data_IF_323339702596
#
_entry.id   IF_323339702596
#
_cell.length_a   1.000
_cell.length_b   1.000
_cell.length_c   1.000
_cell.angle_alpha   90.00
_cell.angle_beta   90.00
_cell.angle_gamma   90.00
#
_symmetry.space_group_name_H-M   'P 1'
#
loop_
_entity.id
_entity.type
_entity.pdbx_description
1 polymer ?
#
# COMPACT_ATOMS: atom_id res chain seq x y z
N UNK A 1 23.71 25.42 55.36
CA UNK A 1 22.58 25.33 53.72
C UNK A 1 22.36 24.15 53.49
N UNK A 2 20.82 24.12 52.86
CA UNK A 2 20.40 23.04 51.27
C UNK A 2 21.61 23.22 50.38
N UNK A 3 21.88 22.40 49.76
CA UNK A 3 22.38 22.24 48.40
C UNK A 3 21.66 22.92 47.71
N UNK A 4 22.49 23.24 46.85
CA UNK A 4 21.20 24.20 45.50
C UNK A 4 21.14 22.55 44.26
N UNK A 5 20.16 22.96 44.23
CA UNK A 5 19.65 21.53 42.95
C UNK A 5 20.31 22.04 41.55
N UNK A 6 21.16 21.68 41.38
CA UNK A 6 21.47 21.27 39.91
C UNK A 6 20.50 21.42 38.79
N UNK A 7 20.60 22.41 38.06
CA UNK A 7 19.60 22.51 36.49
C UNK A 7 19.85 20.54 36.20
N UNK A 8 18.56 20.25 35.47
CA UNK A 8 18.35 18.77 35.10
C UNK A 8 18.72 18.92 33.65
N UNK A 9 19.51 18.03 33.33
CA UNK A 9 20.18 18.19 31.92
C UNK A 9 18.89 18.26 31.07
N UNK A 10 18.57 18.99 29.97
CA UNK A 10 17.85 18.97 28.81
C UNK A 10 17.20 17.25 28.44
N UNK A 11 15.95 17.02 28.38
CA UNK A 11 15.94 15.61 28.06
C UNK A 11 16.33 15.50 26.49
N UNK A 12 16.33 14.10 26.10
CA UNK A 12 17.23 13.99 25.12
C UNK A 12 15.92 13.96 24.02
N UNK A 13 15.66 14.45 22.87
CA UNK A 13 14.73 14.87 22.01
C UNK A 13 15.37 13.42 21.14
N UNK A 14 13.55 12.20 21.14
CA UNK A 14 13.82 11.31 20.43
C UNK A 14 14.27 11.28 19.08
N UNK A 15 14.91 10.77 18.68
CA UNK A 15 15.55 11.27 16.73
C UNK A 15 14.49 10.21 16.32
N UNK A 16 13.70 11.30 15.21
CA UNK A 16 12.32 10.52 14.94
C UNK A 16 13.47 10.40 13.18
N UNK A 17 12.89 8.63 12.57
CA UNK A 17 13.30 8.31 11.66
C UNK A 17 13.13 9.22 10.46
N UNK A 18 13.31 9.34 9.32
CA UNK A 18 12.95 10.30 8.13
C UNK A 18 13.51 9.28 7.20
N UNK A 19 12.30 8.84 6.29
CA UNK A 19 12.40 8.15 4.79
C UNK A 19 13.38 9.58 3.44
N UNK A 20 14.31 9.67 3.34
CA UNK A 20 15.37 10.27 2.65
C UNK A 20 14.87 10.29 1.32
N UNK A 21 14.87 9.02 0.64
CA UNK A 21 15.00 8.36 -0.34
C UNK A 21 14.17 6.78 -0.74
N UNK A 22 13.27 6.51 -1.53
CA UNK A 22 13.06 5.07 -2.43
C UNK A 22 13.44 4.86 -3.29
N UNK A 23 13.62 3.42 -3.43
CA UNK A 23 14.08 3.13 -4.83
C UNK A 23 13.44 1.71 -5.30
N UNK A 24 12.97 1.70 -6.26
CA UNK A 24 12.00 0.54 -6.41
C UNK A 24 13.34 -0.57 -7.16
N UNK A 25 12.89 -1.79 -6.59
CA UNK A 25 13.58 -3.05 -6.86
C UNK A 25 12.79 -3.96 -8.09
N UNK A 26 13.78 -4.67 -8.71
CA UNK A 26 13.04 -5.60 -9.16
C UNK A 26 11.98 -6.85 -8.86
N UNK A 27 10.89 -7.27 -9.19
CA UNK A 27 10.14 -8.09 -8.05
C UNK A 27 10.33 -9.68 -8.09
N UNK A 28 11.18 -9.55 -8.83
CA UNK A 28 11.60 -11.42 -8.95
C UNK A 28 13.27 -11.39 -8.77
N UNK A 29 13.95 -10.68 -9.16
CA UNK A 29 15.63 -10.41 -8.61
C UNK A 29 15.84 -9.66 -7.82
N UNK A 30 15.15 -8.73 -7.14
CA UNK A 30 15.81 -7.48 -6.91
C UNK A 30 16.83 -6.52 -7.01
N UNK A 31 16.59 -6.69 -7.78
CA UNK A 31 17.90 -5.45 -8.42
C UNK A 31 17.23 -3.92 -8.58
N UNK A 32 17.87 -2.68 -8.13
CA UNK A 32 17.48 -2.14 -7.61
C UNK A 32 17.33 -1.49 -9.30
N UNK A 33 16.67 -0.38 -8.94
CA UNK A 33 16.15 0.57 -10.34
C UNK A 33 17.76 1.43 -10.69
N UNK A 34 18.48 1.42 -9.93
CA UNK A 34 19.77 2.51 -9.77
C UNK A 34 20.77 1.77 -10.91
N UNK A 35 20.38 0.64 -10.95
CA UNK A 35 21.32 -0.65 -12.04
C UNK A 35 20.59 -1.18 -12.94
N UNK A 36 19.26 -1.16 -12.85
CA UNK A 36 18.88 -2.09 -13.80
C UNK A 36 17.16 -1.13 -14.50
N UNK A 37 16.72 -1.02 -15.85
CA UNK A 37 15.51 -0.23 -16.28
C UNK A 37 14.96 -1.37 -15.63
N UNK A 38 13.35 -0.90 -14.95
CA UNK A 38 12.23 -1.37 -14.61
C UNK A 38 11.29 -1.79 -15.49
N UNK A 39 10.73 -2.31 -16.00
CA UNK A 39 9.53 -1.96 -16.83
C UNK A 39 8.45 -3.16 -16.11
N UNK A 40 7.40 -2.43 -15.62
CA UNK A 40 6.02 -2.83 -15.01
C UNK A 40 6.86 -3.43 -13.68
N UNK A 41 7.91 -2.61 -13.13
CA UNK A 41 8.22 -3.46 -11.71
C UNK A 41 9.37 -4.78 -11.66
N UNK A 42 9.77 -5.01 -13.24
CA UNK A 42 10.43 -6.33 -13.63
C UNK A 42 11.59 -5.44 -14.15
N UNK A 43 13.05 -6.04 -13.94
CA UNK A 43 14.15 -5.58 -15.19
C UNK A 43 13.73 -6.76 -16.51
N UNK A 44 14.88 -5.96 -17.85
CA UNK A 44 14.50 -6.94 -19.00
C UNK A 44 14.18 -8.31 -18.66
N UNK A 45 15.52 -9.22 -18.28
CA UNK A 45 15.52 -10.40 -18.22
C UNK A 45 14.76 -11.08 -17.06
N UNK A 46 13.93 -11.19 -16.11
CA UNK A 46 12.99 -11.57 -15.33
C UNK A 46 11.39 -11.38 -16.24
N UNK A 47 11.76 -10.09 -17.00
CA UNK A 47 10.30 -9.63 -17.59
C UNK A 47 10.28 -10.89 -19.09
N UNK A 48 11.47 -11.16 -19.59
CA UNK A 48 11.34 -12.02 -20.64
C UNK A 48 10.99 -13.20 -20.28
N UNK A 49 11.72 -14.01 -18.91
CA UNK A 49 11.26 -14.97 -18.63
C UNK A 49 9.72 -15.53 -18.07
N UNK A 50 9.27 -14.48 -17.20
CA UNK A 50 7.56 -14.67 -17.36
C UNK A 50 6.54 -14.30 -18.58
N UNK A 51 7.27 -13.91 -20.05
CA UNK A 51 6.41 -13.76 -20.72
C UNK A 51 6.96 -15.03 -21.56
N UNK A 52 8.05 -16.01 -21.53
CA UNK A 52 8.12 -16.93 -22.34
C UNK A 52 7.37 -18.47 -21.43
N UNK A 53 7.31 -18.15 -20.36
CA UNK A 53 6.06 -19.00 -19.73
C UNK A 53 4.87 -18.72 -19.95
N UNK A 54 4.65 -18.03 -20.44
CA UNK A 54 3.18 -17.55 -20.71
C UNK A 54 2.56 -18.45 -22.41
N UNK A 55 3.57 -18.65 -22.91
CA UNK A 55 3.34 -19.09 -24.39
C UNK A 55 2.53 -20.79 -24.27
N UNK A 56 2.42 -21.25 -23.26
CA UNK A 56 1.90 -22.80 -23.22
C UNK A 56 0.84 -22.67 -22.78
N UNK A 57 -0.11 -21.66 -23.62
CA UNK A 57 -1.69 -22.11 -23.37
C UNK A 57 -2.40 -21.59 -22.00
N UNK A 58 -1.67 -20.89 -20.77
CA UNK A 58 -2.43 -20.21 -19.99
C UNK A 58 -2.50 -19.21 -20.50
N UNK A 59 -3.55 -18.57 -19.63
CA UNK A 59 -4.00 -17.17 -19.69
C UNK A 59 -3.31 -15.74 -19.60
N UNK A 60 -2.54 -15.05 -20.64
CA UNK A 60 -1.85 -14.17 -20.84
C UNK A 60 -1.44 -13.10 -19.47
N UNK A 61 -0.92 -13.33 -18.82
CA UNK A 61 -0.52 -12.81 -17.76
C UNK A 61 0.63 -11.73 -18.12
N UNK A 62 -0.29 -10.56 -19.12
CA UNK A 62 1.32 -9.81 -19.15
C UNK A 62 2.02 -9.11 -18.05
N UNK A 63 3.37 -9.15 -17.44
CA UNK A 63 3.12 -8.56 -16.57
C UNK A 63 3.27 -6.77 -16.65
N UNK A 64 2.18 -6.82 -15.22
CA UNK A 64 1.59 -5.09 -15.21
C UNK A 64 0.39 -4.57 -15.90
N UNK A 65 -0.34 -5.86 -16.75
CA UNK A 65 -1.69 -6.09 -17.09
C UNK A 65 -2.66 -6.47 -16.30
N UNK A 66 -3.72 -5.43 -15.12
CA UNK A 66 -4.36 -6.23 -14.34
C UNK A 66 -5.92 -6.16 -15.25
N UNK A 67 -6.39 -8.05 -15.19
CA UNK A 67 -7.37 -7.77 -15.84
C UNK A 67 -8.85 -7.32 -15.15
N UNK A 68 -9.38 -6.22 -16.31
CA UNK A 68 -10.35 -5.70 -15.94
C UNK A 68 -11.32 -6.32 -14.52
N UNK A 69 -11.84 -7.32 -14.40
CA UNK A 69 -12.19 -8.42 -13.57
C UNK A 69 -11.91 -8.15 -12.48
N UNK A 70 -10.34 -7.28 -12.25
CA UNK A 70 -9.92 -7.39 -10.95
C UNK A 70 -9.52 -5.59 -10.68
N UNK A 71 -9.68 -4.86 -11.75
CA UNK A 71 -10.13 -3.60 -11.64
C UNK A 71 -11.38 -2.89 -11.06
N UNK A 72 -11.45 -1.95 -10.38
CA UNK A 72 -12.69 -1.42 -9.29
C UNK A 72 -13.17 -0.89 -10.60
N UNK A 73 -15.05 -1.32 -10.72
CA UNK A 73 -16.38 -0.97 -11.39
C UNK A 73 -16.14 0.28 -10.78
N UNK A 74 -16.66 1.43 -11.20
CA UNK A 74 -16.69 2.72 -10.69
C UNK A 74 -18.04 2.61 -10.52
N UNK A 75 -18.26 3.01 -9.12
CA UNK A 75 -19.82 2.74 -8.35
C UNK A 75 -20.89 3.05 -8.92
N UNK A 76 -20.69 3.78 -9.71
CA UNK A 76 -22.16 3.56 -10.94
C UNK A 76 -22.44 2.72 -11.49
N UNK A 77 -21.29 2.16 -12.08
CA UNK A 77 -21.74 0.78 -13.10
C UNK A 77 -21.53 -0.51 -12.45
N UNK A 78 -22.08 -0.62 -11.30
CA UNK A 78 -22.02 -1.82 -10.24
C UNK A 78 -23.23 -2.40 -10.44
N UNK A 79 -23.51 -3.89 -10.76
CA UNK A 79 -24.87 -3.96 -11.07
C UNK A 79 -25.64 -4.44 -10.14
N UNK A 80 -25.14 -4.54 -8.82
CA UNK A 80 -25.40 -4.80 -7.47
C UNK A 80 -26.00 -3.31 -6.77
N UNK A 81 -26.68 -3.09 -5.78
CA UNK A 81 -26.67 -1.79 -4.87
C UNK A 81 -25.58 -1.85 -4.23
N UNK A 82 -24.57 -0.77 -4.56
CA UNK A 82 -23.31 -0.75 -3.43
C UNK A 82 -24.01 -0.35 -2.05
N UNK A 83 -23.52 -1.50 -1.28
CA UNK A 83 -24.15 -1.38 0.29
C UNK A 83 -22.86 -0.43 0.28
N UNK A 84 -24.21 1.33 1.03
CA UNK A 84 -22.84 1.72 2.12
C UNK A 84 -22.70 0.90 3.50
N UNK A 85 -22.07 -0.03 3.42
CA UNK A 85 -21.26 -0.49 4.47
C UNK A 85 -20.90 0.63 5.85
N UNK A 86 -20.26 1.79 5.72
CA UNK A 86 -20.44 2.98 6.57
C UNK A 86 -21.46 3.53 7.18
N UNK A 87 -22.69 3.40 6.25
CA UNK A 87 -23.62 3.79 7.12
C UNK A 87 -24.40 2.69 7.68
N UNK A 88 -24.37 1.12 7.50
CA UNK A 88 -24.82 0.15 7.99
C UNK A 88 -24.05 -0.15 9.27
N UNK A 89 -23.22 0.05 9.25
CA UNK A 89 -22.32 0.27 10.76
C UNK A 89 -22.72 1.25 11.45
N UNK A 90 -22.84 2.41 11.30
CA UNK A 90 -23.42 3.61 11.93
C UNK A 90 -24.61 3.59 12.34
N UNK A 91 -25.55 2.78 11.52
CA UNK A 91 -26.82 2.17 11.98
C UNK A 91 -26.82 1.41 12.79
N UNK A 92 -26.13 0.40 13.21
CA UNK A 92 -26.03 -1.21 14.00
C UNK A 92 -25.42 -0.39 15.52
N UNK A 93 -24.46 1.17 15.35
CA UNK A 93 -23.90 1.27 16.71
C UNK A 93 -24.62 2.08 17.18
N UNK A 94 -25.53 2.64 16.81
CA UNK A 94 -26.66 3.73 17.02
C UNK A 94 -27.46 2.99 17.63
N UNK A 95 -27.90 1.80 17.54
CA UNK A 95 -29.08 0.72 17.76
C UNK A 95 -28.43 -0.04 18.68
N UNK A 96 -26.84 0.17 18.98
CA UNK A 96 -26.29 -0.40 20.33
C UNK A 96 -25.71 0.28 21.16
N UNK A 97 -26.58 1.92 21.10
CA UNK A 97 -26.10 2.52 22.07
C UNK A 97 -24.63 3.24 21.91
N UNK A 98 -24.04 3.33 20.96
CA UNK A 98 -22.52 3.56 20.57
C UNK A 98 -22.99 5.25 19.42
N UNK A 99 -21.96 6.25 19.37
CA UNK A 99 -21.80 6.89 18.29
C UNK A 99 -21.41 6.85 17.46
N UNK A 100 -21.67 7.26 15.59
CA UNK A 100 -20.90 7.20 14.92
C UNK A 100 -19.11 7.44 15.09
N UNK A 101 -18.67 6.72 14.19
CA UNK A 101 -17.60 7.11 13.94
C UNK A 101 -17.41 8.18 12.82
N UNK A 102 -16.41 9.26 13.55
CA UNK A 102 -15.82 10.42 12.58
C UNK A 102 -15.27 10.36 11.67
N UNK A 103 -15.52 10.52 10.48
CA UNK A 103 -14.86 10.59 9.76
C UNK A 103 -13.68 11.93 9.55
N UNK A 104 -12.25 11.64 9.84
CA UNK A 104 -11.11 12.21 10.03
C UNK A 104 -11.28 12.62 8.48
#
# INVERSE_FOLDING_TARGET
>A
MPPKKLPKAPAKTRRRARVTRAVFVCGLCEEPETTTELVNGLCADCRAECLADSEDGAPHVVPGVVPDTFLAVPRRQAPAPVVDVTRYVDEIRRASGYAPKERG
#
